data_IF_196850010065
#
_entry.id   IF_196850010065
#
_cell.length_a   1.000
_cell.length_b   1.000
_cell.length_c   1.000
_cell.angle_alpha   90.00
_cell.angle_beta   90.00
_cell.angle_gamma   90.00
#
_symmetry.space_group_name_H-M   'P 1'
#
loop_
_entity.id
_entity.type
_entity.pdbx_description
1 polymer ?
#
# COMPACT_ATOMS: atom_id res chain seq x y z
N UNK A 1 71.40 0.33 -31.80
CA UNK A 1 70.88 1.61 -31.68
C UNK A 1 69.30 0.78 -32.02
N UNK A 2 68.39 0.59 -31.39
CA UNK A 2 66.75 0.18 -31.86
C UNK A 2 66.03 1.07 -31.51
N UNK A 3 65.12 2.05 -32.25
CA UNK A 3 64.26 3.06 -31.56
C UNK A 3 63.16 2.21 -31.38
N UNK A 4 61.87 2.20 -30.89
CA UNK A 4 60.83 1.67 -30.27
C UNK A 4 59.71 2.01 -31.54
N UNK A 5 59.00 1.39 -31.85
CA UNK A 5 57.81 1.20 -32.16
C UNK A 5 56.40 1.51 -31.63
N UNK A 6 55.83 3.07 -31.88
CA UNK A 6 54.71 3.14 -31.36
C UNK A 6 53.65 2.73 -31.65
N UNK A 7 53.20 2.13 -30.85
CA UNK A 7 51.74 1.53 -30.59
C UNK A 7 50.52 2.67 -30.85
N UNK A 8 49.75 2.85 -31.71
CA UNK A 8 48.77 3.17 -32.47
C UNK A 8 47.32 3.05 -31.59
N UNK A 9 46.89 3.76 -30.36
CA UNK A 9 45.83 3.65 -29.56
C UNK A 9 44.67 3.95 -30.78
N UNK A 10 43.79 2.48 -30.67
CA UNK A 10 42.84 2.29 -31.28
C UNK A 10 41.32 3.38 -30.31
N UNK A 11 41.02 3.96 -30.70
CA UNK A 11 40.10 4.79 -30.24
C UNK A 11 38.49 3.58 -30.20
N UNK A 12 38.18 3.79 -29.12
CA UNK A 12 36.76 2.52 -29.50
C UNK A 12 35.81 3.57 -29.34
N UNK A 13 35.09 3.48 -30.16
CA UNK A 13 33.61 4.37 -30.12
C UNK A 13 32.99 4.01 -29.46
N UNK A 14 31.77 5.11 -28.66
CA UNK A 14 30.81 4.77 -27.65
C UNK A 14 30.41 3.71 -28.29
N UNK A 15 29.69 2.45 -27.78
CA UNK A 15 28.64 1.41 -28.14
C UNK A 15 27.36 2.03 -27.72
N UNK A 16 26.77 2.32 -29.16
CA UNK A 16 25.24 2.87 -28.95
C UNK A 16 24.24 1.74 -28.75
N UNK A 17 24.31 0.87 -28.28
CA UNK A 17 23.90 0.44 -27.79
C UNK A 17 23.40 0.00 -25.83
N UNK A 18 23.20 1.65 -25.39
CA UNK A 18 22.80 1.85 -23.94
C UNK A 18 20.88 1.62 -24.41
N UNK A 19 20.46 0.47 -23.76
CA UNK A 19 19.24 0.29 -23.39
C UNK A 19 18.21 1.94 -23.11
N UNK A 20 17.36 2.22 -22.98
CA UNK A 20 17.34 3.11 -22.46
C UNK A 20 17.38 3.31 -20.88
N UNK A 21 17.46 4.12 -19.93
CA UNK A 21 17.44 4.47 -18.33
C UNK A 21 16.02 4.53 -18.15
N UNK A 22 15.70 2.79 -17.65
CA UNK A 22 14.21 3.02 -17.04
C UNK A 22 14.51 4.51 -16.13
N UNK A 23 13.64 5.24 -16.55
CA UNK A 23 13.30 6.14 -15.30
C UNK A 23 12.83 5.26 -13.93
N UNK A 24 13.76 5.48 -12.87
CA UNK A 24 13.79 4.87 -11.31
C UNK A 24 12.53 5.54 -10.29
N UNK A 25 12.02 6.07 -11.17
CA UNK A 25 11.04 7.38 -10.40
C UNK A 25 9.49 7.61 -11.34
N UNK A 26 8.44 7.36 -11.31
CA UNK A 26 7.25 7.96 -11.74
C UNK A 26 7.05 7.35 -13.37
N UNK A 27 5.81 7.93 -14.05
CA UNK A 27 5.16 7.40 -15.24
C UNK A 27 6.00 7.98 -16.39
N UNK A 28 7.07 6.93 -17.26
CA UNK A 28 7.43 6.81 -18.40
C UNK A 28 6.43 8.47 -19.64
N UNK A 29 7.19 9.63 -19.54
CA UNK A 29 6.38 10.59 -20.48
C UNK A 29 6.05 9.93 -22.08
N UNK A 30 6.25 8.74 -22.21
CA UNK A 30 6.13 8.08 -23.64
C UNK A 30 5.17 7.25 -23.53
N UNK A 31 4.75 6.66 -22.01
CA UNK A 31 3.42 5.92 -21.77
C UNK A 31 2.19 7.08 -21.62
N UNK A 32 2.75 8.06 -21.16
CA UNK A 32 1.74 8.82 -20.82
C UNK A 32 1.00 9.62 -22.48
N UNK A 33 1.72 9.53 -23.24
CA UNK A 33 2.01 10.07 -25.03
C UNK A 33 0.91 9.19 -25.62
N UNK A 34 1.36 7.81 -25.51
CA UNK A 34 0.99 6.96 -25.99
C UNK A 34 -0.47 6.33 -25.52
N UNK A 35 -0.71 6.73 -24.26
CA UNK A 35 -2.30 6.56 -23.57
C UNK A 35 -3.16 7.62 -23.91
N UNK A 36 -2.63 9.09 -23.72
CA UNK A 36 -3.69 10.01 -24.56
C UNK A 36 -3.92 9.25 -25.81
N UNK A 37 -2.19 9.00 -26.96
CA UNK A 37 -2.81 8.81 -28.58
C UNK A 37 -4.13 7.40 -28.63
N UNK A 38 -3.91 6.19 -27.66
CA UNK A 38 -4.91 5.46 -27.42
C UNK A 38 -6.60 5.97 -27.57
N UNK A 39 -6.39 6.83 -25.78
CA UNK A 39 -7.78 7.01 -26.06
C UNK A 39 -8.53 7.98 -26.92
N UNK A 40 -7.55 8.95 -27.48
CA UNK A 40 -8.21 9.78 -28.75
C UNK A 40 -8.50 8.52 -29.87
N UNK A 41 -8.13 7.44 -30.26
CA UNK A 41 -8.68 6.50 -31.25
C UNK A 41 -9.24 5.17 -30.49
N UNK A 42 -9.64 5.43 -29.40
CA UNK A 42 -10.70 4.92 -28.78
C UNK A 42 -10.03 3.15 -29.16
N UNK A 43 -9.29 2.67 -28.66
CA UNK A 43 -8.13 1.45 -29.12
C UNK A 43 -7.82 0.63 -27.19
N UNK A 44 -9.25 0.30 -27.11
CA UNK A 44 -9.79 -0.57 -25.55
C UNK A 44 -8.11 -1.39 -25.14
N UNK A 45 -8.25 -2.16 -26.03
CA UNK A 45 -7.53 -3.39 -25.98
C UNK A 45 -6.40 -2.96 -25.51
N UNK A 46 -5.70 -1.99 -26.42
CA UNK A 46 -4.49 -1.47 -26.19
C UNK A 46 -3.95 -0.75 -25.15
N UNK A 47 -4.99 0.70 -24.36
CA UNK A 47 -5.03 0.74 -23.40
C UNK A 47 -5.11 -0.23 -22.24
N UNK A 48 -5.60 -1.71 -22.10
CA UNK A 48 -5.49 -2.51 -21.24
C UNK A 48 -4.24 -2.60 -21.23
N UNK A 49 -3.45 -3.12 -22.21
CA UNK A 49 -1.66 -3.51 -22.45
C UNK A 49 -0.66 -2.70 -21.87
N UNK A 50 -1.37 -1.21 -21.91
CA UNK A 50 -0.20 -0.27 -21.39
C UNK A 50 -0.38 0.32 -19.70
N UNK A 51 -2.04 -0.48 -19.27
CA UNK A 51 -1.67 0.15 -18.39
C UNK A 51 -1.66 -1.25 -17.25
N UNK A 52 -1.81 -2.40 -17.70
CA UNK A 52 -1.89 -3.64 -16.55
C UNK A 52 -0.24 -4.10 -16.49
N UNK A 53 0.43 -3.51 -17.20
CA UNK A 53 2.19 -3.66 -16.57
C UNK A 53 2.28 -2.24 -15.46
N UNK A 54 1.58 -1.42 -15.07
CA UNK A 54 1.90 -0.11 -14.20
C UNK A 54 1.59 -0.42 -12.72
N UNK A 55 2.24 -0.14 -11.89
CA UNK A 55 2.01 -0.16 -10.38
C UNK A 55 0.73 1.30 -10.28
N UNK A 56 0.40 0.84 -9.37
CA UNK A 56 -0.79 1.37 -8.70
C UNK A 56 -0.79 3.01 -9.12
N UNK A 57 0.40 3.38 -8.32
CA UNK A 57 0.96 4.98 -7.94
C UNK A 57 1.57 5.31 -9.49
N UNK A 58 1.27 4.76 -10.53
CA UNK A 58 2.03 5.38 -11.52
C UNK A 58 0.63 5.71 -12.52
N UNK A 59 -0.22 4.42 -12.17
CA UNK A 59 -1.55 4.67 -12.23
C UNK A 59 -2.20 5.91 -12.08
N UNK A 60 -1.92 6.34 -10.58
CA UNK A 60 -2.59 7.32 -9.84
C UNK A 60 -1.87 8.89 -10.76
N UNK A 61 -0.56 9.17 -10.83
CA UNK A 61 0.09 9.92 -11.91
C UNK A 61 -0.55 9.58 -12.88
N UNK A 62 -0.48 9.57 -13.61
CA UNK A 62 -1.11 9.19 -15.17
C UNK A 62 -2.68 9.36 -15.31
N UNK A 63 -3.41 9.31 -13.99
CA UNK A 63 -5.00 10.06 -13.95
C UNK A 63 -5.11 11.61 -13.86
N UNK A 64 -3.93 12.23 -12.70
CA UNK A 64 -3.58 13.13 -12.54
C UNK A 64 -3.19 14.12 -14.08
N UNK A 65 -2.61 13.49 -14.60
CA UNK A 65 -2.10 14.51 -15.61
C UNK A 65 -3.22 14.13 -17.26
N UNK A 66 -4.17 13.47 -17.15
CA UNK A 66 -5.14 13.70 -18.22
C UNK A 66 -6.38 14.71 -17.79
N UNK A 67 -6.79 14.93 -18.48
CA UNK A 67 -8.16 16.09 -18.76
C UNK A 67 -8.93 14.97 -18.29
N UNK A 68 -10.26 16.12 -17.84
CA UNK A 68 -11.62 15.52 -17.50
C UNK A 68 -12.12 13.90 -18.12
N UNK A 69 -12.04 14.74 -19.11
CA UNK A 69 -12.78 13.64 -20.60
C UNK A 69 -11.89 12.60 -20.52
N UNK A 70 -10.79 12.65 -20.80
CA UNK A 70 -9.61 11.18 -21.45
C UNK A 70 -9.78 10.60 -19.85
N UNK A 71 -10.11 11.33 -18.35
CA UNK A 71 -9.59 10.57 -17.36
C UNK A 71 -11.17 9.76 -17.35
N UNK A 72 -12.00 10.17 -17.38
CA UNK A 72 -13.57 9.68 -17.46
C UNK A 72 -13.29 8.32 -18.53
N UNK A 73 -12.93 8.63 -19.17
CA UNK A 73 -13.36 7.33 -20.69
C UNK A 73 -11.81 6.38 -20.01
N UNK A 74 -10.66 6.64 -19.63
CA UNK A 74 -9.95 5.67 -18.90
C UNK A 74 -10.70 5.15 -17.62
N UNK A 75 -11.25 5.32 -16.67
CA UNK A 75 -12.01 5.02 -15.58
C UNK A 75 -12.81 3.98 -15.92
N UNK A 76 -13.92 4.49 -16.91
CA UNK A 76 -14.88 3.90 -17.38
C UNK A 76 -14.65 2.39 -17.95
N UNK A 77 -13.06 2.13 -18.48
CA UNK A 77 -12.49 1.47 -19.21
C UNK A 77 -12.16 0.04 -18.31
N UNK A 78 -11.46 0.97 -17.42
CA UNK A 78 -10.88 -0.07 -16.20
C UNK A 78 -11.49 -0.40 -14.84
N UNK A 79 -12.53 0.43 -14.58
CA UNK A 79 -13.70 0.84 -13.61
C UNK A 79 -13.76 -1.16 -12.48
N UNK A 80 -13.77 -2.18 -13.17
CA UNK A 80 -13.60 -3.07 -12.51
C UNK A 80 -12.64 -4.35 -12.32
N UNK A 81 -11.45 -3.55 -12.35
CA UNK A 81 -9.72 -3.86 -12.36
C UNK A 81 -9.37 -2.99 -11.99
N UNK A 82 -9.66 -1.74 -11.58
CA UNK A 82 -9.36 -0.66 -10.92
C UNK A 82 -8.77 -1.63 -9.27
N UNK A 83 -7.39 -1.14 -9.55
CA UNK A 83 -7.05 -0.99 -7.74
C UNK A 83 -7.36 -0.32 -6.66
N UNK A 84 -7.84 -0.36 -5.90
CA UNK A 84 -8.29 0.26 -5.01
C UNK A 84 -7.20 1.30 -3.98
N UNK A 85 -6.09 0.90 -4.03
CA UNK A 85 -4.76 1.73 -4.05
C UNK A 85 -4.53 3.01 -4.67
N UNK A 86 -5.68 2.74 -5.67
CA UNK A 86 -4.91 3.89 -6.34
C UNK A 86 -6.06 5.49 -5.91
N UNK A 87 -6.92 5.28 -5.18
CA UNK A 87 -7.77 6.07 -4.66
C UNK A 87 -6.86 7.04 -3.83
N UNK A 88 -6.18 6.31 -2.74
CA UNK A 88 -5.45 6.72 -1.73
C UNK A 88 -4.07 7.65 -2.23
N UNK A 89 -3.83 7.43 -3.46
CA UNK A 89 -2.57 7.87 -4.11
C UNK A 89 -2.88 9.59 -4.84
N UNK A 90 -4.22 9.46 -5.31
CA UNK A 90 -4.72 10.74 -5.86
C UNK A 90 -5.34 12.20 -4.95
N UNK A 91 -4.43 13.34 -5.62
CA UNK A 91 -5.23 14.43 -5.18
C UNK A 91 -6.39 14.47 -5.71
N UNK A 92 -6.65 15.28 -4.33
CA UNK A 92 -8.46 15.45 -3.74
C UNK A 92 -9.13 15.58 -5.05
N UNK A 93 -9.23 16.68 -5.72
CA UNK A 93 -9.97 16.72 -6.82
C UNK A 93 -10.40 15.79 -8.14
N UNK A 94 -8.83 15.03 -8.00
CA UNK A 94 -8.65 14.00 -9.04
C UNK A 94 -10.06 12.99 -8.60
N UNK A 95 -9.43 12.49 -7.17
CA UNK A 95 -10.09 11.35 -6.75
C UNK A 95 -11.98 11.68 -6.29
N UNK A 96 -12.19 12.64 -6.24
CA UNK A 96 -13.93 13.26 -6.25
C UNK A 96 -14.46 12.93 -7.57
N UNK A 97 -13.84 13.52 -8.41
CA UNK A 97 -13.97 13.34 -10.08
C UNK A 97 -14.25 11.78 -10.47
N UNK A 98 -13.24 10.69 -9.46
CA UNK A 98 -13.16 9.49 -9.76
C UNK A 98 -14.23 8.80 -8.72
N UNK A 99 -14.78 9.37 -7.92
CA UNK A 99 -15.69 8.78 -6.90
C UNK A 99 -17.15 8.84 -7.33
N UNK A 100 -17.58 10.39 -8.11
CA UNK A 100 -18.60 10.83 -8.97
C UNK A 100 -18.99 9.43 -10.14
N UNK A 101 -17.45 9.34 -11.20
CA UNK A 101 -17.73 8.21 -11.90
C UNK A 101 -18.36 6.83 -11.66
N UNK A 102 -17.45 6.06 -10.58
CA UNK A 102 -17.58 5.17 -10.04
C UNK A 102 -18.79 4.88 -9.57
N UNK A 103 -19.57 5.81 -8.52
CA UNK A 103 -20.75 5.72 -7.71
C UNK A 103 -20.33 5.01 -6.18
N UNK A 104 -21.54 5.06 -5.44
CA UNK A 104 -21.21 4.60 -4.20
C UNK A 104 -21.12 3.16 -4.01
N UNK A 105 -21.69 2.29 -4.47
CA UNK A 105 -22.04 0.56 -4.84
C UNK A 105 -19.85 0.20 -5.43
N UNK A 106 -19.47 0.69 -5.54
CA UNK A 106 -18.08 0.69 -6.58
C UNK A 106 -16.86 0.74 -5.66
N UNK A 107 -17.07 2.32 -5.09
CA UNK A 107 -16.23 3.03 -4.09
C UNK A 107 -16.83 2.57 -3.00
N UNK A 108 -17.81 1.96 -2.48
CA UNK A 108 -17.38 1.40 -1.16
C UNK A 108 -17.04 -0.39 -1.32
N UNK A 109 -17.19 -0.95 -2.75
CA UNK A 109 -16.27 -2.32 -2.77
C UNK A 109 -14.84 -1.98 -2.91
N UNK A 110 -14.77 -1.01 -3.64
CA UNK A 110 -12.67 -0.52 -3.47
C UNK A 110 -12.25 -0.01 -1.89
N UNK A 111 -12.87 0.50 -1.12
CA UNK A 111 -12.77 0.96 0.21
C UNK A 111 -12.87 -0.34 1.47
N UNK A 112 -13.70 -1.36 1.23
CA UNK A 112 -13.69 -2.47 1.58
C UNK A 112 -12.56 -3.33 1.40
N UNK A 113 -11.84 -2.80 0.40
CA UNK A 113 -10.67 -3.69 -0.20
C UNK A 113 -9.32 -3.45 -0.38
N UNK A 114 -9.36 -2.24 0.49
CA UNK A 114 -7.85 -1.17 1.49
C UNK A 114 -7.97 -1.43 2.79
N UNK A 115 -6.57 -1.38 3.14
CA UNK A 115 -6.35 -1.58 4.95
C UNK A 115 -6.61 -0.38 5.46
N UNK A 116 -6.97 -0.59 6.62
CA UNK A 116 -8.13 0.68 7.55
C UNK A 116 -7.49 1.74 7.42
N UNK A 117 -6.05 2.29 7.64
CA UNK A 117 -5.65 3.36 7.89
C UNK A 117 -6.58 4.38 6.47
N UNK A 118 -5.75 3.72 5.08
CA UNK A 118 -6.19 4.15 3.89
C UNK A 118 -8.06 4.12 3.42
N UNK A 119 -8.70 2.94 4.06
CA UNK A 119 -9.87 3.11 4.13
C UNK A 119 -10.58 4.45 4.65
N UNK A 120 -10.14 4.95 5.68
CA UNK A 120 -10.01 5.72 6.88
C UNK A 120 -9.72 7.20 5.98
N UNK A 121 -8.70 7.42 5.32
CA UNK A 121 -8.52 8.64 4.98
C UNK A 121 -9.34 8.95 3.62
N UNK A 122 -9.64 7.52 3.02
CA UNK A 122 -10.30 8.02 1.80
C UNK A 122 -11.97 8.67 2.14
N UNK A 123 -12.44 8.06 3.42
CA UNK A 123 -13.52 8.57 3.58
C UNK A 123 -13.94 9.45 4.51
N UNK A 124 -13.17 9.97 5.40
CA UNK A 124 -12.57 11.50 6.02
C UNK A 124 -12.17 12.29 5.01
N UNK A 125 -12.34 12.64 3.79
CA UNK A 125 -11.92 13.72 2.74
C UNK A 125 -13.01 13.11 2.28
N UNK A 126 -14.29 13.14 1.99
CA UNK A 126 -15.87 12.94 1.46
C UNK A 126 -16.48 13.95 1.92
N UNK A 127 -17.53 14.42 1.39
CA UNK A 127 -18.55 15.35 2.31
C UNK A 127 -19.46 13.91 3.30
N UNK A 128 -19.93 15.06 4.16
CA UNK A 128 -21.00 14.04 5.13
C UNK A 128 -21.96 13.16 4.27
N UNK A 129 -22.74 13.06 3.59
CA UNK A 129 -23.96 12.49 2.68
C UNK A 129 -23.16 11.10 1.85
N UNK A 130 -21.70 11.74 1.51
CA UNK A 130 -21.44 10.82 0.67
C UNK A 130 -20.78 9.46 1.59
N UNK A 131 -20.10 10.27 2.60
CA UNK A 131 -19.97 9.42 3.99
C UNK A 131 -20.75 8.52 4.20
N UNK A 132 -21.46 9.07 4.71
CA UNK A 132 -22.97 8.24 5.44
C UNK A 132 -22.93 6.90 3.89
N UNK A 133 -23.20 7.24 2.61
CA UNK A 133 -23.76 6.07 1.97
C UNK A 133 -23.17 5.56 1.58
N UNK A 134 -21.58 5.78 1.54
CA UNK A 134 -20.66 4.92 1.32
C UNK A 134 -20.40 3.81 2.44
N UNK A 135 -20.43 4.35 3.86
CA UNK A 135 -20.38 3.66 4.95
C UNK A 135 -21.53 2.43 5.24
N UNK A 136 -22.96 3.17 4.85
CA UNK A 136 -23.70 2.15 4.87
C UNK A 136 -24.05 1.34 3.95
N UNK A 137 -23.57 1.24 2.86
CA UNK A 137 -22.81 0.53 1.73
C UNK A 137 -21.58 -0.74 1.89
N UNK A 138 -20.78 0.02 2.72
CA UNK A 138 -19.61 -1.37 3.42
C UNK A 138 -19.92 -2.54 3.59
N UNK A 139 -19.73 -3.99 4.09
CA UNK A 139 -20.27 -4.69 4.91
C UNK A 139 -19.63 -4.39 6.39
N UNK A 140 -20.65 -4.91 7.43
CA UNK A 140 -20.69 -4.69 9.10
C UNK A 140 -19.35 -4.64 9.40
N UNK A 141 -18.46 -5.40 9.26
CA UNK A 141 -17.38 -5.69 10.08
C UNK A 141 -16.31 -4.80 9.24
N UNK A 142 -16.37 -4.46 8.45
CA UNK A 142 -14.78 -3.64 8.15
C UNK A 142 -15.60 -2.47 7.69
N UNK A 143 -16.66 -2.01 8.02
CA UNK A 143 -17.01 -0.21 8.26
C UNK A 143 -16.84 -0.05 10.01
N UNK A 144 -17.80 -1.19 10.84
CA UNK A 144 -17.08 -0.93 12.08
C UNK A 144 -15.47 -0.51 12.65
N UNK A 145 -14.49 -1.08 11.82
CA UNK A 145 -13.41 -0.76 11.78
C UNK A 145 -13.23 0.92 11.21
N UNK A 146 -13.56 1.14 10.48
CA UNK A 146 -13.37 2.45 9.62
C UNK A 146 -14.28 3.42 10.35
N UNK A 147 -15.11 3.08 11.02
CA UNK A 147 -16.04 3.62 11.98
C UNK A 147 -15.32 4.41 13.06
N UNK A 148 -14.48 3.13 13.67
CA UNK A 148 -13.98 3.62 14.88
C UNK A 148 -12.57 4.55 14.52
N UNK A 149 -11.86 3.90 13.33
CA UNK A 149 -10.96 5.07 12.88
C UNK A 149 -11.46 6.65 12.90
N UNK A 150 -12.63 6.50 12.16
CA UNK A 150 -13.35 7.96 12.20
C UNK A 150 -13.21 8.85 13.25
N UNK A 151 -13.51 8.11 14.60
CA UNK A 151 -13.75 8.48 15.89
C UNK A 151 -12.86 9.01 16.56
N UNK A 152 -11.48 8.43 16.15
CA UNK A 152 -10.24 9.07 17.23
C UNK A 152 -10.42 10.82 15.89
N UNK A 153 -9.19 11.55 17.12
CA UNK A 153 -9.14 13.33 16.73
C UNK A 153 -8.19 12.89 15.26
N UNK A 154 -8.69 14.27 14.47
CA UNK A 154 -7.60 14.67 13.05
C UNK A 154 -6.32 14.22 13.53
N UNK A 155 -5.26 14.20 12.75
CA UNK A 155 -4.05 14.12 13.34
C UNK A 155 -3.35 13.12 14.19
N UNK A 156 -4.17 12.59 14.89
CA UNK A 156 -3.74 11.28 15.80
C UNK A 156 -3.06 10.06 15.06
N UNK A 157 -2.38 9.39 16.21
CA UNK A 157 -2.04 8.03 16.12
C UNK A 157 -3.19 7.09 15.85
N UNK A 158 -4.20 7.16 16.45
CA UNK A 158 -5.48 6.38 16.57
C UNK A 158 -5.69 6.35 15.20
N UNK A 159 -5.94 7.59 14.72
CA UNK A 159 -6.47 8.20 12.97
C UNK A 159 -5.50 6.99 12.01
N UNK A 160 -4.06 7.34 12.39
CA UNK A 160 -3.44 7.00 11.15
C UNK A 160 -2.72 5.15 11.44
N UNK A 161 -3.62 4.63 12.57
CA UNK A 161 -2.84 3.32 12.90
C UNK A 161 -3.70 2.26 11.50
N UNK A 162 -2.95 1.08 11.31
CA UNK A 162 -3.88 0.03 10.69
C UNK A 162 -4.27 -0.82 11.63
N UNK A 163 -5.03 -1.43 11.83
CA UNK A 163 -5.67 -2.54 12.40
C UNK A 163 -5.62 -4.08 12.31
N UNK A 164 -5.11 -4.10 10.97
CA UNK A 164 -4.54 -5.21 10.50
C UNK A 164 -3.51 -5.98 11.09
N UNK A 165 -3.49 -6.38 12.05
CA UNK A 165 -1.98 -7.12 12.80
C UNK A 165 -1.80 -8.26 13.10
N UNK A 166 -0.88 -9.01 12.91
CA UNK A 166 -0.63 -10.05 12.93
C UNK A 166 -0.32 -10.42 14.24
N UNK A 167 -1.43 -11.34 14.80
CA UNK A 167 -1.35 -11.99 16.58
C UNK A 167 -1.44 -12.99 16.86
N UNK A 168 -0.76 -13.71 17.78
CA UNK A 168 -0.01 -14.69 18.07
C UNK A 168 -0.51 -14.88 19.65
N UNK A 169 -1.10 -16.39 20.11
CA UNK A 169 -1.18 -16.15 21.41
C UNK A 169 0.34 -16.81 22.60
N UNK A 170 1.06 -16.87 23.68
CA UNK A 170 1.76 -16.54 23.92
C UNK A 170 1.92 -18.51 24.03
N UNK A 171 1.26 -19.13 24.23
CA UNK A 171 1.48 -20.50 24.32
C UNK A 171 2.11 -21.10 23.15
N UNK A 172 1.66 -20.40 21.54
CA UNK A 172 2.73 -21.26 20.40
C UNK A 172 4.22 -21.05 20.48
N UNK A 173 4.40 -22.09 19.75
CA UNK A 173 5.62 -22.16 19.19
C UNK A 173 5.69 -21.36 17.63
N UNK A 174 7.28 -21.38 17.49
CA UNK A 174 7.48 -20.45 16.05
C UNK A 174 6.82 -21.04 14.84
N UNK A 175 7.36 -22.52 14.71
CA UNK A 175 6.26 -23.34 13.46
C UNK A 175 4.83 -23.03 13.50
N UNK A 176 3.74 -23.46 14.46
CA UNK A 176 2.50 -22.88 15.03
C UNK A 176 2.65 -21.64 14.17
N UNK A 177 3.19 -20.74 14.65
CA UNK A 177 3.06 -18.93 14.05
C UNK A 177 3.52 -19.18 12.46
N UNK A 178 4.57 -19.67 11.64
CA UNK A 178 4.54 -19.75 10.48
C UNK A 178 3.34 -20.58 9.90
N UNK A 179 2.84 -21.45 10.57
CA UNK A 179 2.04 -22.19 9.55
C UNK A 179 0.46 -21.60 9.79
N UNK A 180 0.78 -20.29 11.08
CA UNK A 180 -0.28 -19.96 10.91
C UNK A 180 -0.46 -18.57 9.81
N UNK A 181 0.52 -17.98 9.56
CA UNK A 181 0.88 -17.12 8.22
C UNK A 181 0.12 -17.63 6.95
N UNK A 182 1.08 -19.12 6.71
CA UNK A 182 1.07 -19.63 5.44
C UNK A 182 -0.79 -20.29 5.39
N UNK A 183 -1.27 -20.25 6.19
CA UNK A 183 -2.53 -20.53 6.26
C UNK A 183 -3.55 -19.17 5.91
N UNK A 184 -3.29 -18.31 6.15
CA UNK A 184 -3.34 -16.60 6.45
C UNK A 184 -3.51 -16.24 4.64
N UNK A 185 -2.26 -16.78 4.26
CA UNK A 185 -2.37 -16.30 3.24
C UNK A 185 -2.72 -17.47 1.73
N UNK A 186 -3.31 -18.14 1.89
CA UNK A 186 -3.74 -19.05 1.21
C UNK A 186 -5.38 -18.79 1.10
N UNK A 187 -5.99 -17.95 2.03
CA UNK A 187 -7.33 -17.37 2.04
C UNK A 187 -7.02 -15.89 2.11
N UNK A 188 -7.87 -15.48 0.49
CA UNK A 188 -8.24 -14.09 0.37
C UNK A 188 -9.92 -13.61 1.13
N UNK A 189 -9.59 -13.55 2.24
CA UNK A 189 -10.00 -12.99 2.66
C UNK A 189 -9.86 -11.49 4.11
N UNK A 190 -8.74 -11.05 3.58
CA UNK A 190 -8.46 -10.10 3.98
C UNK A 190 -7.73 -10.03 5.44
N UNK A 191 -7.73 -11.17 5.72
CA UNK A 191 -7.68 -11.79 7.44
C UNK A 191 -5.99 -11.70 7.43
N UNK A 192 -5.07 -11.28 6.65
CA UNK A 192 -3.33 -11.02 7.15
C UNK A 192 -3.27 -9.39 6.33
N UNK A 193 -2.55 -8.54 6.61
CA UNK A 193 -2.15 -7.51 5.96
C UNK A 193 -1.16 -8.10 5.28
N UNK A 194 -1.41 -7.19 3.93
CA UNK A 194 -0.09 -7.54 2.71
C UNK A 194 1.24 -7.43 2.91
N UNK A 195 1.71 -6.60 4.06
CA UNK A 195 3.16 -5.89 4.38
C UNK A 195 2.83 -5.74 6.09
N UNK A 196 4.04 -6.99 6.61
CA UNK A 196 3.73 -6.90 7.95
C UNK A 196 5.49 -7.07 8.49
N UNK A 197 6.28 -6.44 9.52
CA UNK A 197 7.55 -6.72 10.15
C UNK A 197 7.50 -7.06 11.18
N UNK A 198 6.49 -7.46 12.24
CA UNK A 198 6.44 -7.85 13.48
C UNK A 198 4.94 -8.51 14.00
N UNK A 199 5.47 -9.29 14.89
CA UNK A 199 4.26 -10.30 14.89
C UNK A 199 3.89 -10.07 16.33
N UNK A 200 2.75 -9.56 16.79
CA UNK A 200 2.38 -9.31 18.48
C UNK A 200 2.25 -10.58 18.97
N UNK A 201 2.27 -10.50 20.23
CA UNK A 201 2.67 -11.64 20.68
C UNK A 201 1.47 -11.43 22.43
N UNK A 202 0.39 -12.02 22.18
CA UNK A 202 -0.92 -11.56 23.31
C UNK A 202 -0.86 -12.80 24.58
N UNK A 203 -1.77 -12.05 25.69
CA UNK A 203 -2.01 -13.45 26.48
C UNK A 203 -3.33 -13.74 26.34
N UNK A 204 -3.99 -14.82 26.73
CA UNK A 204 -5.28 -15.18 26.85
C UNK A 204 -6.28 -14.19 27.03
N UNK A 205 -6.17 -13.15 27.17
CA UNK A 205 -6.89 -11.88 27.67
C UNK A 205 -6.98 -11.01 26.55
N UNK A 206 -6.48 -11.16 25.52
CA UNK A 206 -5.71 -10.11 24.42
C UNK A 206 -4.69 -9.25 24.80
N UNK A 207 -4.62 -8.94 25.41
CA UNK A 207 -3.42 -7.96 25.96
C UNK A 207 -2.01 -8.73 25.39
N UNK A 208 -1.50 -7.07 24.53
CA UNK A 208 -0.01 -7.41 23.99
C UNK A 208 0.93 -7.56 24.75
N UNK A 209 1.80 -8.61 24.93
CA UNK A 209 3.08 -8.81 26.25
C UNK A 209 4.16 -8.74 25.18
N UNK A 210 4.82 -8.29 24.29
CA UNK A 210 5.72 -8.45 23.69
C UNK A 210 5.67 -8.36 21.81
N UNK A 211 6.28 -8.66 20.73
CA UNK A 211 6.47 -8.71 19.73
C UNK A 211 7.53 -9.17 18.81
N UNK A 212 7.45 -10.07 18.28
CA UNK A 212 8.56 -10.87 17.22
C UNK A 212 8.78 -10.16 16.04
N UNK A 213 9.81 -9.86 15.81
CA UNK A 213 10.28 -9.13 14.47
C UNK A 213 10.53 -10.33 13.73
N UNK A 214 9.71 -10.28 12.28
CA UNK A 214 9.32 -11.37 11.43
C UNK A 214 10.98 -11.72 10.80
N UNK A 215 11.67 -11.81 10.73
CA UNK A 215 13.30 -11.60 10.31
C UNK A 215 13.74 -12.31 11.51
N UNK A 216 13.52 -12.54 13.30
CA UNK A 216 13.80 -13.08 14.21
C UNK A 216 13.06 -14.52 14.02
N UNK A 217 11.79 -14.44 13.93
CA UNK A 217 11.06 -15.81 13.75
C UNK A 217 11.59 -16.65 12.74
N UNK A 218 11.85 -16.09 11.14
CA UNK A 218 12.37 -16.76 10.43
C UNK A 218 14.02 -17.39 10.85
N UNK A 219 14.42 -17.07 11.31
CA UNK A 219 15.45 -17.52 11.91
C UNK A 219 15.91 -18.69 13.08
N UNK A 220 14.61 -18.86 13.76
CA UNK A 220 14.39 -19.27 15.14
C UNK A 220 13.76 -21.25 14.88
N UNK A 221 14.17 -21.28 15.32
CA UNK A 221 14.00 -23.40 15.09
C UNK A 221 12.59 -23.01 15.57
N UNK A 222 11.90 -24.11 14.56
CA UNK A 222 10.44 -24.14 14.69
C UNK A 222 9.56 -24.93 16.02
N UNK A 223 10.26 -25.47 16.90
CA UNK A 223 10.22 -25.85 18.39
C UNK A 223 10.47 -24.39 19.27
N UNK A 224 10.89 -23.69 19.26
CA UNK A 224 11.03 -22.89 19.99
C UNK A 224 9.87 -22.29 20.38
N UNK A 225 9.35 -22.26 21.95
CA UNK A 225 7.91 -21.14 22.30
C UNK A 225 8.82 -19.48 21.51
N UNK A 226 7.16 -18.75 21.72
CA UNK A 226 7.32 -17.32 20.54
C UNK A 226 7.92 -16.59 22.08
N UNK A 227 7.34 -17.19 23.09
CA UNK A 227 8.12 -16.33 24.28
C UNK A 227 9.33 -16.16 24.54
N UNK A 228 10.24 -17.05 23.85
CA UNK A 228 11.47 -17.16 24.20
C UNK A 228 12.44 -16.34 22.98
N UNK A 229 11.44 -15.77 22.07
CA UNK A 229 12.10 -15.05 21.31
C UNK A 229 11.70 -13.69 20.91
N UNK A 230 10.27 -13.26 21.23
CA UNK A 230 10.03 -12.24 21.62
C UNK A 230 10.69 -11.32 22.27
N UNK A 231 10.50 -10.12 21.97
CA UNK A 231 10.63 -8.67 23.17
C UNK A 231 9.85 -8.16 23.88
N UNK A 232 10.21 -8.08 24.93
CA UNK A 232 8.84 -8.00 25.63
C UNK A 232 8.81 -6.57 26.40
N UNK A 233 9.77 -5.36 25.31
CA UNK A 233 9.25 -3.88 25.74
C UNK A 233 8.83 -3.54 24.63
N UNK A 234 7.75 -3.79 24.75
CA UNK A 234 6.71 -3.23 23.15
C UNK A 234 6.33 -1.29 23.60
N UNK A 235 7.10 -0.92 21.97
CA UNK A 235 6.83 0.65 22.50
C UNK A 235 5.31 0.83 21.88
N UNK A 236 4.11 1.46 22.80
CA UNK A 236 3.12 1.65 22.69
C UNK A 236 2.89 3.03 22.85
N UNK A 237 2.32 3.29 21.78
CA UNK A 237 1.81 5.00 21.49
C UNK A 237 0.54 4.95 21.76
N UNK A 238 -0.25 6.53 22.46
CA UNK A 238 -1.32 6.52 23.08
C UNK A 238 -2.02 6.51 21.46
N UNK A 239 -3.66 6.61 21.43
CA UNK A 239 -4.11 6.54 20.32
C UNK A 239 -4.41 8.28 20.02
N UNK A 240 -4.51 8.85 20.81
CA UNK A 240 -4.51 10.36 20.82
C UNK A 240 -3.37 11.25 20.47
N UNK A 241 -1.99 10.20 20.64
CA UNK A 241 -0.83 11.30 20.30
C UNK A 241 -0.81 11.91 19.24
N UNK A 242 0.18 13.15 18.76
CA UNK A 242 -0.13 13.61 17.48
C UNK A 242 0.88 13.07 16.67
N UNK A 243 0.20 13.50 15.29
CA UNK A 243 1.22 12.55 14.29
C UNK A 243 2.52 12.88 14.20
N UNK A 244 2.79 14.45 14.55
CA UNK A 244 4.09 14.93 14.47
C UNK A 244 5.10 13.71 15.47
N UNK A 245 4.48 13.94 16.81
CA UNK A 245 5.03 13.52 17.60
C UNK A 245 5.22 11.79 17.29
N UNK A 246 4.28 11.16 16.85
CA UNK A 246 4.31 9.95 16.61
C UNK A 246 5.74 9.74 15.45
N UNK A 247 5.15 10.38 14.33
CA UNK A 247 6.76 10.53 13.30
C UNK A 247 8.33 11.15 13.60
N UNK A 248 8.37 11.93 14.75
CA UNK A 248 9.39 12.20 15.65
C UNK A 248 9.93 10.87 16.23
N UNK A 249 9.15 10.21 17.35
CA UNK A 249 9.66 9.13 17.89
C UNK A 249 9.45 8.06 17.13
N UNK A 250 8.80 7.28 15.78
CA UNK A 250 9.76 6.24 14.82
C UNK A 250 11.23 6.67 14.34
N UNK A 251 11.23 7.92 14.21
CA UNK A 251 12.66 8.40 13.42
C UNK A 251 13.68 8.50 14.51
N UNK A 252 13.30 9.21 15.57
CA UNK A 252 14.37 9.14 16.89
C UNK A 252 14.59 7.61 17.23
N UNK A 253 13.68 6.83 17.43
CA UNK A 253 14.27 5.20 17.65
C UNK A 253 14.26 4.45 16.77
N UNK A 254 14.23 4.99 15.39
CA UNK A 254 14.40 3.94 13.88
C UNK A 254 13.35 2.75 14.61
N UNK A 255 12.14 3.15 14.53
CA UNK A 255 11.14 2.03 15.06
C UNK A 255 10.34 1.93 13.29
N UNK A 256 10.01 0.50 12.78
CA UNK A 256 8.98 0.23 11.88
C UNK A 256 7.92 -0.28 12.55
N UNK A 257 7.38 -0.31 13.47
CA UNK A 257 6.29 -0.67 14.07
C UNK A 257 6.00 -0.53 15.61
N UNK A 258 4.65 0.13 15.73
CA UNK A 258 5.20 0.79 17.18
C UNK A 258 3.47 0.17 17.65
#
# INVERSE_FOLDING_TARGET
>A
MSKPKKKKRRSLKPDKSAAPEESAFGLEDEVEQDVVEALAKSRDDHLRILIDPLHYTEVADLLEHLNPEERSSLIELIRFELDPAILSELDENVRDEIIDILGVDEVAAAVSGLESDDAVEIIEELDEEEQKQILEAIPAGERSLIEEGLSYPQDSAGRLMQRELVTVPTYWNVGETIDFMRRGADKDDGAMPEQFYDIFVTDPTFHPVGSVPLSRLLRSKRDMPVTDIMEPEMKLIPVTTDQEEVAFLFRQRNLVSA
#
